data_IF_098162642091
#
_entry.id   IF_098162642091
#
_cell.length_a   1.000
_cell.length_b   1.000
_cell.length_c   1.000
_cell.angle_alpha   90.00
_cell.angle_beta   90.00
_cell.angle_gamma   90.00
#
_symmetry.space_group_name_H-M   'P 1'
#
loop_
_entity.id
_entity.type
_entity.pdbx_description
1 polymer ?
#
# COMPACT_ATOMS: atom_id res chain seq x y z
N UNK A 1 -8.12 -20.98 15.20
CA UNK A 1 -9.13 -20.00 14.63
C UNK A 1 -9.41 -18.63 15.63
N UNK A 2 -9.52 -18.74 16.86
CA UNK A 2 -9.78 -17.42 17.77
C UNK A 2 -9.26 -16.22 17.50
N UNK A 3 -7.59 -16.30 17.35
CA UNK A 3 -6.37 -15.58 16.91
C UNK A 3 -6.73 -14.41 16.11
N UNK A 4 -7.14 -15.18 14.70
CA UNK A 4 -7.21 -14.34 13.67
C UNK A 4 -8.17 -13.07 14.01
N UNK A 5 -9.65 -13.24 13.88
CA UNK A 5 -10.32 -12.48 13.84
C UNK A 5 -10.36 -11.42 15.21
N UNK A 6 -9.28 -11.46 16.34
CA UNK A 6 -8.68 -11.03 17.70
C UNK A 6 -7.86 -9.92 16.90
N UNK A 7 -6.83 -10.64 16.27
CA UNK A 7 -5.77 -10.06 15.59
C UNK A 7 -6.03 -8.88 14.74
N UNK A 8 -6.73 -9.15 13.76
CA UNK A 8 -7.98 -8.65 12.54
C UNK A 8 -8.80 -7.50 13.17
N UNK A 9 -9.11 -7.73 14.54
CA UNK A 9 -10.04 -6.75 15.21
C UNK A 9 -9.03 -5.69 15.56
N UNK A 10 -8.39 -6.02 16.21
CA UNK A 10 -7.64 -4.79 16.59
C UNK A 10 -6.78 -3.74 15.66
N UNK A 11 -5.96 -4.39 14.69
CA UNK A 11 -5.78 -3.53 13.51
C UNK A 11 -7.10 -2.33 12.59
N UNK A 12 -7.69 -3.41 12.32
CA UNK A 12 -9.07 -2.72 11.85
C UNK A 12 -9.98 -1.48 12.90
N UNK A 13 -9.82 -1.92 13.80
CA UNK A 13 -10.63 -1.12 15.03
C UNK A 13 -9.31 0.24 14.80
N UNK A 14 -8.00 -0.30 15.81
CA UNK A 14 -7.42 0.76 15.87
C UNK A 14 -7.26 2.00 15.12
N UNK A 15 -6.74 1.46 13.45
CA UNK A 15 -6.12 2.27 12.64
C UNK A 15 -7.55 2.80 12.02
N UNK A 16 -8.39 2.46 11.87
CA UNK A 16 -10.09 2.87 11.40
C UNK A 16 -10.07 4.49 13.03
N UNK A 17 -9.97 4.11 14.11
CA UNK A 17 -10.08 5.02 15.45
C UNK A 17 -8.92 6.36 14.71
N UNK A 18 -7.91 5.72 14.85
CA UNK A 18 -6.73 6.47 14.15
C UNK A 18 -6.91 7.74 13.01
N UNK A 19 -7.29 6.83 11.85
CA UNK A 19 -7.45 7.60 10.87
C UNK A 19 -8.30 8.56 10.79
N UNK A 20 -10.06 8.14 11.17
CA UNK A 20 -10.89 8.41 11.84
C UNK A 20 -11.06 10.13 12.86
N UNK A 21 -10.15 9.86 13.72
CA UNK A 21 -9.60 10.75 14.67
C UNK A 21 -8.66 12.02 14.34
N UNK A 22 -7.59 11.25 13.63
CA UNK A 22 -7.03 12.58 12.53
C UNK A 22 -7.04 13.21 11.62
N UNK A 23 -8.39 12.36 10.70
CA UNK A 23 -8.75 13.22 9.96
C UNK A 23 -9.16 14.72 9.65
N UNK A 24 -10.04 15.02 10.90
CA UNK A 24 -9.94 16.68 10.66
C UNK A 24 -8.55 17.60 10.79
N UNK A 25 -7.65 16.85 11.74
CA UNK A 25 -6.12 17.88 11.88
C UNK A 25 -5.75 17.54 10.33
N UNK A 26 -5.91 15.98 9.85
CA UNK A 26 -5.09 16.32 8.30
C UNK A 26 -5.63 17.30 7.34
N UNK A 27 -7.24 17.10 7.15
CA UNK A 27 -7.81 17.55 6.47
C UNK A 27 -7.06 19.40 6.70
N UNK A 28 -7.51 20.18 7.75
CA UNK A 28 -7.44 21.25 7.76
C UNK A 28 -5.59 21.74 7.83
N UNK A 29 -4.68 20.72 8.00
CA UNK A 29 -2.85 21.43 8.12
C UNK A 29 -2.48 21.63 6.79
N UNK A 30 -3.46 20.22 5.43
CA UNK A 30 -2.99 20.31 4.63
C UNK A 30 -3.75 21.20 3.69
N UNK A 31 -4.93 21.54 4.13
CA UNK A 31 -5.34 23.09 3.11
C UNK A 31 -4.71 24.46 3.85
N UNK A 32 -3.90 24.47 5.10
CA UNK A 32 -3.34 25.75 5.51
C UNK A 32 -1.95 25.82 4.67
N UNK A 33 -1.06 24.08 4.74
CA UNK A 33 0.07 24.06 3.95
C UNK A 33 -0.30 24.24 2.74
N UNK A 34 -0.62 23.99 1.96
CA UNK A 34 -1.51 24.32 0.46
C UNK A 34 -1.52 25.76 0.14
N UNK A 35 -1.84 26.45 1.37
CA UNK A 35 -2.14 28.44 1.22
C UNK A 35 -1.16 28.38 1.39
N UNK A 36 -0.10 28.40 2.30
CA UNK A 36 0.84 29.29 2.92
C UNK A 36 2.00 28.77 2.08
N UNK A 37 2.39 27.94 1.55
CA UNK A 37 3.49 27.39 0.55
C UNK A 37 3.62 28.32 -0.18
N UNK A 38 5.22 28.77 -0.23
CA UNK A 38 5.67 29.61 -1.12
C UNK A 38 6.02 28.82 -2.58
N UNK A 39 6.15 27.11 -2.25
CA UNK A 39 6.88 26.59 -3.59
C UNK A 39 6.18 26.51 -4.67
N UNK A 40 4.80 26.90 -4.52
CA UNK A 40 3.41 26.62 -6.04
C UNK A 40 3.40 28.41 -5.80
N UNK A 41 3.48 28.31 -7.75
CA UNK A 41 2.82 29.24 -8.22
C UNK A 41 1.14 29.68 -8.00
N UNK A 42 0.49 30.95 -7.90
CA UNK A 42 -1.00 31.11 -7.51
C UNK A 42 -2.34 29.81 -8.34
N UNK A 43 -1.71 29.75 -9.63
CA UNK A 43 -2.54 29.08 -10.28
C UNK A 43 -2.46 27.78 -9.87
N UNK A 44 -1.29 27.02 -9.99
CA UNK A 44 -1.43 25.40 -9.03
C UNK A 44 -2.17 24.94 -7.76
N UNK A 45 -1.86 26.65 -6.61
CA UNK A 45 -2.22 26.78 -5.78
C UNK A 45 -4.01 26.61 -5.95
N UNK A 46 -4.42 27.29 -6.63
CA UNK A 46 -5.93 26.80 -6.72
C UNK A 46 -5.97 25.44 -7.49
N UNK A 47 -5.77 25.33 -8.49
CA UNK A 47 -5.91 24.02 -9.12
C UNK A 47 -5.35 23.19 -8.00
N UNK A 48 -4.75 23.02 -7.01
CA UNK A 48 -4.93 22.14 -6.03
C UNK A 48 -5.42 22.07 -4.86
N UNK A 49 -5.82 22.66 -4.20
CA UNK A 49 -7.38 23.26 -3.24
C UNK A 49 -8.43 22.54 -4.12
N UNK A 50 -8.55 23.00 -5.07
CA UNK A 50 -10.15 22.11 -6.49
C UNK A 50 -9.58 20.67 -5.58
N UNK A 51 -8.15 20.24 -6.31
CA UNK A 51 -8.34 18.39 -6.39
C UNK A 51 -8.07 17.86 -5.34
N UNK A 52 -7.70 18.57 -4.19
CA UNK A 52 -6.99 18.22 -2.49
C UNK A 52 -8.76 17.27 -2.02
N UNK A 53 -9.47 17.65 -2.04
CA UNK A 53 -10.46 17.24 -1.20
C UNK A 53 -11.07 15.40 -1.48
N UNK A 54 -10.72 15.35 -3.18
CA UNK A 54 -10.66 13.95 -3.47
C UNK A 54 -9.59 12.81 -3.06
N UNK A 55 -8.48 13.24 -2.73
CA UNK A 55 -7.21 12.68 -2.11
C UNK A 55 -7.43 12.46 -0.39
N UNK A 56 -8.25 13.60 0.26
CA UNK A 56 -8.29 13.52 1.06
C UNK A 56 -9.99 12.55 1.94
N UNK A 57 -10.60 12.37 0.97
CA UNK A 57 -11.77 11.75 1.19
C UNK A 57 -11.32 9.98 0.86
N UNK A 58 -10.60 9.63 -0.08
CA UNK A 58 -9.74 8.37 -0.65
C UNK A 58 -9.12 7.88 -0.06
N UNK A 59 -8.35 8.90 0.97
CA UNK A 59 -7.48 8.46 1.61
C UNK A 59 -7.83 6.98 3.43
N UNK A 60 -8.59 8.08 3.91
CA UNK A 60 -9.33 6.93 5.21
C UNK A 60 -10.14 6.17 4.33
N UNK A 61 -10.61 5.74 3.23
CA UNK A 61 -11.42 4.77 2.99
C UNK A 61 -10.49 3.15 2.54
N UNK A 62 -9.49 3.80 1.76
CA UNK A 62 -8.04 3.17 1.52
C UNK A 62 -7.08 2.49 2.37
N UNK A 63 -7.23 3.36 3.67
CA UNK A 63 -6.67 3.18 4.89
C UNK A 63 -7.89 1.90 5.53
N UNK A 64 -8.72 2.02 5.41
CA UNK A 64 -9.80 1.08 6.18
C UNK A 64 -9.49 -0.10 5.56
N UNK A 65 -9.99 0.01 4.31
CA UNK A 65 -10.20 -0.94 3.54
C UNK A 65 -8.51 -2.02 3.56
N UNK A 66 -7.57 -1.42 3.12
CA UNK A 66 -6.24 -1.73 3.76
C UNK A 66 -5.86 -2.61 5.11
N UNK A 67 -6.47 -2.20 5.85
CA UNK A 67 -6.50 -3.16 7.40
C UNK A 67 -7.46 -3.48 7.74
N UNK A 68 -8.40 -3.69 6.89
CA UNK A 68 -9.23 -5.21 6.87
C UNK A 68 -8.64 -6.45 6.31
N UNK A 69 -7.95 -5.95 5.34
CA UNK A 69 -7.57 -7.18 4.43
C UNK A 69 -6.04 -7.44 5.25
N UNK A 70 -5.43 -6.35 5.12
CA UNK A 70 -4.01 -6.35 5.88
C UNK A 70 -4.39 -7.26 7.89
N UNK A 71 -4.78 -6.91 8.13
CA UNK A 71 -5.47 -7.40 9.39
C UNK A 71 -6.00 -8.93 9.56
N UNK A 72 -6.76 -9.22 8.34
CA UNK A 72 -7.12 -10.80 7.80
C UNK A 72 -5.72 -11.30 7.60
N UNK A 73 -5.18 -10.67 6.78
CA UNK A 73 -3.81 -11.62 6.25
C UNK A 73 -2.67 -11.62 7.43
N UNK A 74 -2.39 -10.33 8.43
CA UNK A 74 -1.89 -10.33 9.26
C UNK A 74 -2.11 -11.51 10.40
N UNK A 75 -3.31 -11.60 10.62
CA UNK A 75 -3.99 -12.77 11.55
C UNK A 75 -3.60 -13.57 11.34
N UNK A 76 -3.79 -14.37 10.10
CA UNK A 76 -3.73 -15.66 9.37
C UNK A 76 -2.57 -16.12 9.50
N UNK A 77 -1.59 -15.19 9.07
CA UNK A 77 -0.01 -15.69 8.43
C UNK A 77 0.89 -15.71 9.97
N UNK A 78 0.68 -14.63 11.01
CA UNK A 78 1.51 -14.71 12.11
C UNK A 78 1.45 -15.57 12.87
N UNK A 79 0.46 -16.22 13.25
CA UNK A 79 0.26 -17.01 14.07
C UNK A 79 1.18 -18.71 13.47
N UNK A 80 0.47 -19.00 11.82
CA UNK A 80 1.45 -19.58 11.23
C UNK A 80 2.59 -19.73 11.18
N UNK A 81 3.19 -17.95 11.41
CA UNK A 81 4.82 -18.33 11.01
C UNK A 81 5.71 -18.62 12.55
N UNK A 82 4.45 -18.22 13.43
CA UNK A 82 5.71 -18.17 14.98
C UNK A 82 5.57 -19.96 15.27
N UNK A 83 4.56 -20.72 14.52
CA UNK A 83 4.45 -22.25 15.19
C UNK A 83 5.44 -23.06 14.19
N UNK A 84 5.65 -22.41 13.24
CA UNK A 84 7.01 -23.18 12.57
C UNK A 84 8.16 -22.52 12.95
N UNK A 85 8.39 -21.69 13.19
CA UNK A 85 9.45 -21.08 14.08
C UNK A 85 9.62 -21.93 15.44
N UNK A 86 9.02 -22.80 16.26
CA UNK A 86 8.40 -23.61 17.21
C UNK A 86 9.31 -25.14 16.88
N UNK A 87 8.56 -24.91 16.16
CA UNK A 87 8.55 -26.75 15.47
C UNK A 87 10.39 -26.93 14.98
N UNK A 88 11.12 -25.54 14.29
CA UNK A 88 12.28 -25.89 13.84
C UNK A 88 13.20 -26.04 15.09
N UNK A 89 12.57 -24.90 16.11
CA UNK A 89 13.18 -25.41 17.91
C UNK A 89 12.86 -26.95 18.41
N UNK A 90 13.90 -27.64 18.50
CA UNK A 90 13.55 -28.94 18.46
C UNK A 90 13.02 -29.02 20.88
N UNK A 91 11.74 -28.72 20.74
CA UNK A 91 11.86 -28.69 22.35
C UNK A 91 10.77 -29.53 22.75
N UNK A 92 11.00 -30.11 23.83
CA UNK A 92 10.14 -31.05 24.48
C UNK A 92 8.54 -30.93 25.09
N UNK A 93 8.39 -29.58 25.04
CA UNK A 93 6.95 -29.47 26.23
C UNK A 93 6.25 -29.12 25.12
N UNK A 94 4.70 -29.97 25.60
CA UNK A 94 3.83 -30.27 24.08
C UNK A 94 2.50 -29.16 24.30
N UNK A 95 2.61 -28.62 23.84
CA UNK A 95 1.62 -27.52 22.78
C UNK A 95 0.71 -26.72 23.82
N UNK A 96 0.56 -27.02 24.92
CA UNK A 96 0.04 -25.42 25.85
C UNK A 96 0.78 -24.26 25.28
N UNK A 97 1.69 -24.02 25.74
CA UNK A 97 3.22 -23.40 25.76
C UNK A 97 3.08 -22.66 24.44
N UNK A 98 3.38 -23.90 23.55
CA UNK A 98 3.53 -23.15 21.94
C UNK A 98 2.18 -22.20 21.46
N UNK A 99 1.07 -22.85 21.81
CA UNK A 99 -0.44 -21.66 21.96
C UNK A 99 -0.45 -20.56 22.55
N UNK A 100 0.17 -20.42 23.54
CA UNK A 100 0.37 -19.22 24.23
C UNK A 100 1.20 -18.53 23.86
N UNK A 101 2.75 -19.00 23.81
CA UNK A 101 3.71 -18.44 23.12
C UNK A 101 3.77 -17.32 21.60
N UNK A 102 2.51 -18.36 20.74
CA UNK A 102 2.16 -17.37 19.68
C UNK A 102 1.18 -16.62 19.44
N UNK A 103 0.17 -16.78 20.90
CA UNK A 103 -1.01 -15.72 20.62
C UNK A 103 -0.53 -14.36 21.39
N UNK A 104 0.26 -13.81 22.43
CA UNK A 104 0.70 -12.76 23.01
C UNK A 104 1.24 -11.99 21.76
N UNK A 105 2.62 -12.18 21.20
CA UNK A 105 3.11 -11.71 20.40
C UNK A 105 2.22 -11.39 18.91
N UNK A 106 1.18 -12.15 18.70
CA UNK A 106 0.45 -11.85 17.32
C UNK A 106 -0.32 -10.62 17.85
N UNK A 107 -0.74 -10.85 19.23
CA UNK A 107 -1.66 -9.60 19.63
C UNK A 107 -0.91 -8.46 19.79
N UNK A 108 0.77 -8.88 20.35
CA UNK A 108 1.49 -7.55 20.63
C UNK A 108 1.90 -6.75 19.42
N UNK A 109 2.12 -7.34 18.41
CA UNK A 109 2.22 -7.29 16.91
C UNK A 109 1.18 -6.23 16.54
N UNK A 110 0.12 -7.19 16.88
CA UNK A 110 -1.25 -6.03 16.07
C UNK A 110 -0.98 -4.63 16.67
N UNK A 111 -0.77 -4.91 17.94
CA UNK A 111 -0.79 -2.92 18.66
C UNK A 111 0.56 -2.57 17.78
N UNK A 112 1.21 -3.32 17.43
CA UNK A 112 2.27 -1.91 17.52
C UNK A 112 1.86 -1.65 15.95
N UNK A 113 1.45 -2.84 14.73
CA UNK A 113 1.02 -2.58 13.45
C UNK A 113 -0.20 -1.10 13.35
N UNK A 114 -0.78 -0.78 14.90
CA UNK A 114 -1.72 0.12 14.92
C UNK A 114 -0.80 1.21 15.31
N UNK A 115 0.32 1.08 16.11
CA UNK A 115 0.99 2.22 16.47
C UNK A 115 2.01 2.34 15.59
N UNK A 116 2.52 1.95 14.73
CA UNK A 116 3.13 2.19 13.34
C UNK A 116 2.27 3.16 12.77
N UNK A 117 1.29 2.65 12.68
CA UNK A 117 0.56 3.64 11.43
C UNK A 117 -0.08 5.17 12.54
N UNK A 118 -0.05 4.74 13.64
CA UNK A 118 -0.30 6.16 14.51
C UNK A 118 0.61 7.38 14.20
N UNK A 119 2.16 6.61 14.20
CA UNK A 119 3.08 6.95 14.51
C UNK A 119 3.56 8.03 12.87
N UNK A 120 3.21 7.25 11.69
CA UNK A 120 3.24 7.80 10.70
C UNK A 120 2.59 9.07 10.58
N UNK A 121 1.46 8.88 10.98
CA UNK A 121 -0.02 9.86 10.83
C UNK A 121 0.27 11.11 11.25
N UNK A 122 1.06 11.19 12.95
CA UNK A 122 1.61 11.74 13.68
C UNK A 122 2.88 12.86 13.26
N UNK A 123 3.39 11.79 12.52
CA UNK A 123 5.00 12.21 12.91
C UNK A 123 5.08 12.71 11.25
N UNK A 124 4.99 11.47 10.66
CA UNK A 124 5.65 11.45 9.06
C UNK A 124 4.68 11.83 8.31
N UNK A 125 3.81 12.36 8.40
CA UNK A 125 2.79 13.31 7.31
C UNK A 125 2.84 14.65 7.70
N UNK A 126 3.01 15.26 9.47
CA UNK A 126 2.97 16.63 9.68
C UNK A 126 4.34 16.58 9.24
N UNK A 127 5.58 16.54 9.10
CA UNK A 127 6.95 16.60 8.61
C UNK A 127 6.72 16.79 7.43
N UNK A 128 6.22 15.80 6.42
CA UNK A 128 5.82 15.98 5.31
C UNK A 128 5.14 17.44 4.91
N UNK A 129 4.21 18.25 5.20
CA UNK A 129 3.18 18.93 4.95
C UNK A 129 4.28 20.01 5.55
N UNK A 130 4.82 20.38 6.42
CA UNK A 130 5.96 20.86 6.98
C UNK A 130 7.28 21.86 5.99
N UNK A 131 7.75 20.69 5.71
CA UNK A 131 8.56 20.51 4.50
C UNK A 131 8.01 21.68 3.35
N UNK A 132 6.66 21.47 3.24
CA UNK A 132 5.69 21.87 1.81
C UNK A 132 5.93 23.66 2.29
N UNK A 133 5.91 23.76 3.43
CA UNK A 133 5.72 25.16 3.94
C UNK A 133 7.01 25.83 3.71
N UNK A 134 7.98 25.14 4.21
CA UNK A 134 9.73 25.60 4.24
C UNK A 134 10.11 26.78 3.76
N UNK A 135 10.74 27.52 3.93
CA UNK A 135 11.12 28.49 2.58
C UNK A 135 12.27 28.29 2.10
N UNK A 136 11.88 28.70 0.71
CA UNK A 136 12.63 28.22 -0.62
C UNK A 136 14.28 28.70 -0.78
N UNK A 137 15.13 28.39 -0.41
CA UNK A 137 16.78 28.80 -0.71
C UNK A 137 16.67 30.08 -1.80
N UNK A 138 17.38 31.05 -1.62
CA UNK A 138 17.10 32.22 -2.55
C UNK A 138 17.13 32.29 -3.44
N UNK A 139 18.03 31.45 -4.22
CA UNK A 139 18.53 31.26 -5.66
C UNK A 139 17.02 30.49 -6.26
N UNK A 140 16.56 29.53 -5.68
CA UNK A 140 15.63 28.71 -6.55
C UNK A 140 14.21 29.78 -6.64
N UNK A 141 13.61 29.45 -7.71
CA UNK A 141 12.20 30.61 -8.19
C UNK A 141 10.77 28.88 -7.97
N UNK A 142 9.85 29.83 -7.24
CA UNK A 142 8.84 28.96 -6.92
C UNK A 142 8.60 28.44 -8.41
N UNK A 143 7.66 26.93 -7.90
CA UNK A 143 7.09 26.20 -9.16
C UNK A 143 6.16 27.06 -9.72
N UNK A 144 6.56 27.97 -10.76
CA UNK A 144 4.98 28.81 -11.54
C UNK A 144 5.02 27.98 -12.90
N UNK A 145 3.74 27.35 -12.75
CA UNK A 145 3.27 26.46 -14.14
C UNK A 145 2.75 28.03 -14.89
N UNK A 146 3.03 28.20 -16.27
CA UNK A 146 2.47 29.16 -17.47
C UNK A 146 0.78 28.64 -17.35
N UNK A 147 0.03 29.40 -16.78
CA UNK A 147 -1.32 29.47 -17.04
C UNK A 147 -1.71 29.21 -18.50
N UNK A 148 -1.25 29.16 -19.40
CA UNK A 148 -1.29 28.54 -20.77
C UNK A 148 -1.03 26.91 -21.16
N UNK A 149 -0.17 26.66 -20.12
CA UNK A 149 0.30 25.14 -20.33
C UNK A 149 -0.48 24.52 -19.50
N UNK A 150 -0.84 24.10 -18.45
CA UNK A 150 -1.84 23.87 -17.58
C UNK A 150 -2.90 23.18 -18.58
N UNK A 151 -3.59 23.78 -19.46
CA UNK A 151 -4.88 23.62 -20.11
C UNK A 151 -4.03 21.88 -21.06
N UNK A 152 -3.26 22.37 -21.23
CA UNK A 152 -2.56 20.99 -22.14
C UNK A 152 -2.04 20.39 -21.26
N UNK A 153 -1.38 20.03 -20.44
CA UNK A 153 -1.31 19.29 -19.51
C UNK A 153 -2.37 18.34 -18.72
N UNK A 154 -3.46 18.99 -18.69
CA UNK A 154 -4.77 18.54 -18.21
C UNK A 154 -5.41 18.10 -19.85
N UNK A 155 -5.49 17.90 -21.05
CA UNK A 155 -5.88 17.68 -21.82
C UNK A 155 -5.20 15.97 -22.21
N UNK A 156 -3.38 16.12 -22.09
CA UNK A 156 -2.83 15.17 -22.12
C UNK A 156 -3.31 13.93 -21.13
N UNK A 157 -3.33 14.86 -19.61
CA UNK A 157 -4.00 13.85 -18.51
C UNK A 157 -5.16 12.89 -18.95
N UNK A 158 -6.18 13.42 -19.59
CA UNK A 158 -7.85 13.39 -19.56
C UNK A 158 -7.32 12.42 -21.11
N UNK A 159 -6.41 12.38 -21.71
CA UNK A 159 -6.21 11.34 -22.94
C UNK A 159 -5.12 10.07 -22.66
N UNK A 160 -4.34 10.63 -21.75
CA UNK A 160 -3.62 8.95 -21.15
C UNK A 160 -4.21 8.68 -20.44
N UNK A 161 -5.10 8.91 -19.37
CA UNK A 161 -5.66 8.07 -18.47
C UNK A 161 -6.87 6.97 -19.57
N UNK A 162 -7.35 7.31 -20.03
CA UNK A 162 -8.31 6.04 -21.13
C UNK A 162 -7.60 5.22 -21.66
N UNK A 163 -6.23 5.77 -22.49
CA UNK A 163 -5.79 5.05 -23.28
C UNK A 163 -4.60 4.02 -22.31
N UNK A 164 -4.03 4.16 -21.22
CA UNK A 164 -3.05 3.38 -20.36
C UNK A 164 -3.93 2.62 -19.48
N UNK A 165 -4.93 3.14 -18.85
CA UNK A 165 -5.83 1.93 -17.71
C UNK A 165 -6.42 1.22 -18.65
N UNK A 166 -7.20 1.02 -20.39
CA UNK A 166 -7.25 -0.44 -20.60
C UNK A 166 -6.15 -1.16 -20.96
N UNK A 167 -4.61 -0.37 -21.72
CA UNK A 167 -3.72 -0.83 -22.12
C UNK A 167 -3.60 -1.61 -21.33
N UNK A 168 -2.63 -1.25 -20.23
CA UNK A 168 -2.06 -1.67 -18.90
C UNK A 168 -3.27 -2.87 -18.53
N UNK A 169 -4.32 -3.01 -18.19
CA UNK A 169 -5.33 -3.44 -18.15
C UNK A 169 -5.73 -4.99 -18.97
N UNK A 170 -5.77 -4.57 -20.23
CA UNK A 170 -5.85 -5.73 -20.97
C UNK A 170 -4.13 -6.50 -21.34
N UNK A 171 -3.27 -5.64 -21.14
CA UNK A 171 -1.60 -6.57 -21.00
C UNK A 171 -1.77 -7.33 -20.04
N UNK A 172 -2.34 -6.97 -18.57
CA UNK A 172 -2.01 -7.66 -17.45
C UNK A 172 -3.17 -9.03 -17.44
N UNK A 173 -4.31 -8.79 -17.84
CA UNK A 173 -5.17 -9.20 -17.99
C UNK A 173 -5.14 -10.78 -18.96
N UNK A 174 -4.38 -10.23 -20.17
CA UNK A 174 -3.39 -11.50 -21.11
C UNK A 174 -2.18 -11.93 -20.36
N UNK A 175 -1.60 -11.15 -20.12
CA UNK A 175 -0.62 -12.42 -19.03
C UNK A 175 -1.20 -12.90 -17.67
N UNK A 176 -1.63 -12.05 -17.45
CA UNK A 176 -2.48 -13.04 -15.89
C UNK A 176 -2.31 -14.67 -15.83
N UNK A 177 -3.28 -15.26 -17.42
CA UNK A 177 -3.61 -16.62 -17.04
C UNK A 177 -1.95 -17.67 -17.37
N UNK A 178 -1.04 -16.91 -18.42
CA UNK A 178 0.21 -17.45 -18.33
C UNK A 178 1.12 -17.42 -17.07
N UNK A 179 0.96 -16.20 -16.15
CA UNK A 179 2.00 -16.37 -14.95
C UNK A 179 1.08 -17.29 -13.89
N UNK A 180 -0.25 -17.17 -13.70
CA UNK A 180 -0.93 -18.50 -13.31
C UNK A 180 -0.39 -19.62 -13.45
N UNK A 181 -0.70 -20.13 -14.88
CA UNK A 181 -0.42 -21.88 -15.19
C UNK A 181 0.98 -21.75 -14.94
N UNK A 182 1.68 -20.96 -15.59
CA UNK A 182 3.66 -21.23 -15.11
C UNK A 182 3.83 -21.24 -14.15
N UNK A 183 3.89 -20.01 -12.97
CA UNK A 183 3.96 -20.01 -11.67
C UNK A 183 3.23 -21.66 -10.99
N UNK A 184 2.07 -21.50 -11.30
CA UNK A 184 1.00 -22.89 -10.58
C UNK A 184 2.14 -24.79 -10.98
N UNK A 185 2.66 -24.06 -12.44
CA UNK A 185 3.16 -25.38 -12.99
C UNK A 185 4.14 -25.95 -11.66
N UNK A 186 5.32 -24.94 -11.74
CA UNK A 186 6.16 -24.42 -11.22
C UNK A 186 6.34 -24.98 -9.76
N UNK A 187 5.30 -24.14 -9.28
CA UNK A 187 5.25 -24.92 -7.70
C UNK A 187 4.99 -26.29 -7.81
N UNK A 188 4.15 -27.09 -8.50
CA UNK A 188 3.56 -28.62 -8.82
C UNK A 188 4.70 -29.37 -9.01
N UNK A 189 5.93 -28.73 -10.12
CA UNK A 189 6.78 -29.56 -10.03
C UNK A 189 8.09 -29.11 -8.92
N UNK A 190 8.06 -28.28 -8.38
CA UNK A 190 9.16 -28.24 -7.05
C UNK A 190 8.45 -29.12 -5.87
N UNK A 191 6.91 -29.10 -5.96
CA UNK A 191 6.56 -30.12 -4.91
C UNK A 191 6.81 -31.51 -5.18
N UNK A 192 6.73 -32.08 -6.78
CA UNK A 192 7.37 -33.37 -6.77
C UNK A 192 8.44 -33.97 -7.38
N UNK A 193 9.25 -32.88 -7.39
CA UNK A 193 10.98 -32.83 -7.44
C UNK A 193 11.53 -33.02 -6.29
N UNK A 194 10.85 -32.84 -4.99
CA UNK A 194 11.70 -32.26 -3.70
C UNK A 194 12.95 -31.37 -4.35
N UNK A 195 12.68 -30.69 -4.45
CA UNK A 195 13.64 -29.94 -4.67
C UNK A 195 13.11 -28.34 -4.41
N UNK A 196 13.96 -27.38 -3.95
CA UNK A 196 14.07 -25.81 -3.54
C UNK A 196 13.00 -26.05 -2.03
N UNK A 197 11.91 -25.66 -1.99
CA UNK A 197 11.43 -24.74 -0.28
C UNK A 197 11.45 -26.69 0.00
N UNK A 198 10.89 -27.27 -0.77
CA UNK A 198 10.28 -28.85 -0.15
C UNK A 198 11.61 -29.76 0.68
N UNK A 199 12.55 -29.02 0.34
CA UNK A 199 14.14 -30.54 0.87
C UNK A 199 14.10 -30.41 2.25
N UNK A 200 13.47 -29.36 3.05
CA UNK A 200 13.57 -29.77 4.79
C UNK A 200 12.02 -29.50 4.98
N UNK A 201 11.45 -30.80 5.70
CA UNK A 201 10.06 -31.16 6.02
C UNK A 201 9.22 -29.99 6.85
N UNK A 202 10.14 -29.11 7.10
CA UNK A 202 9.23 -27.96 7.84
C UNK A 202 8.75 -26.75 7.07
N UNK A 203 9.01 -26.85 5.68
CA UNK A 203 8.93 -26.34 4.76
C UNK A 203 7.72 -26.33 4.24
N UNK A 204 7.22 -27.84 4.04
CA UNK A 204 6.29 -28.49 2.50
C UNK A 204 4.88 -27.85 3.17
N UNK A 205 4.70 -27.26 4.62
CA UNK A 205 3.62 -26.53 4.62
C UNK A 205 3.25 -25.21 3.60
N UNK A 206 4.08 -24.51 3.93
CA UNK A 206 4.73 -23.15 3.45
C UNK A 206 4.27 -23.46 2.03
N UNK A 207 4.74 -23.88 1.19
CA UNK A 207 5.07 -24.42 -0.09
C UNK A 207 3.67 -24.77 -0.62
N UNK A 208 2.59 -25.60 0.27
CA UNK A 208 1.69 -25.97 0.08
C UNK A 208 0.22 -24.62 0.06
N UNK A 209 0.87 -23.86 0.71
CA UNK A 209 0.29 -22.64 1.34
C UNK A 209 0.28 -21.72 0.19
N UNK A 210 1.71 -21.58 -0.36
CA UNK A 210 2.20 -20.74 -1.52
C UNK A 210 1.35 -21.41 -3.00
N UNK A 211 1.34 -22.82 -3.14
CA UNK A 211 -0.21 -23.67 -4.09
C UNK A 211 -1.39 -22.57 -3.92
N UNK A 212 -1.59 -22.73 -2.84
CA UNK A 212 -2.92 -22.18 -2.92
C UNK A 212 -3.30 -20.46 -2.90
N UNK A 213 -2.21 -19.80 -2.23
CA UNK A 213 -2.40 -18.36 -2.41
C UNK A 213 -2.02 -17.65 -3.94
N UNK A 214 -1.60 -18.57 -4.54
CA UNK A 214 -0.78 -18.19 -6.28
C UNK A 214 -1.82 -17.22 -6.85
N UNK A 215 -2.88 -18.22 -7.08
CA UNK A 215 -4.35 -17.18 -7.88
C UNK A 215 -4.93 -16.08 -7.27
N UNK A 216 -4.49 -15.87 -5.53
CA UNK A 216 -4.70 -14.77 -5.40
C UNK A 216 -4.37 -13.42 -5.29
N UNK A 217 -2.25 -13.83 -5.07
CA UNK A 217 -1.52 -13.16 -5.66
C UNK A 217 -1.33 -12.76 -6.78
N UNK A 218 -2.00 -13.30 -8.01
CA UNK A 218 -2.28 -13.21 -9.20
C UNK A 218 -3.45 -12.02 -9.52
N UNK A 219 -4.21 -11.94 -8.89
CA UNK A 219 -5.76 -10.95 -8.74
C UNK A 219 -5.10 -10.06 -7.92
N UNK A 220 -4.24 -10.06 -7.09
CA UNK A 220 -3.72 -8.72 -6.32
C UNK A 220 -3.32 -7.98 -6.83
N UNK A 221 -1.81 -8.38 -8.04
CA UNK A 221 -1.11 -8.13 -8.94
C UNK A 221 -2.04 -7.45 -9.84
N UNK A 222 -2.94 -7.94 -10.35
CA UNK A 222 -4.20 -7.57 -11.36
C UNK A 222 -4.26 -6.12 -10.76
N UNK A 223 -4.94 -6.34 -9.65
CA UNK A 223 -5.63 -5.00 -9.39
C UNK A 223 -4.92 -4.10 -9.35
N UNK A 224 -3.45 -4.37 -8.04
CA UNK A 224 -2.51 -3.67 -8.32
C UNK A 224 -2.25 -2.82 -9.65
N UNK A 225 -2.18 -3.59 -10.97
CA UNK A 225 -1.94 -3.20 -11.95
C UNK A 225 -2.73 -1.99 -12.19
N UNK A 226 -3.87 -2.55 -12.19
CA UNK A 226 -5.31 -1.41 -12.76
C UNK A 226 -4.80 -0.44 -11.76
N UNK A 227 -4.88 -0.15 -10.77
CA UNK A 227 -4.77 0.65 -10.04
C UNK A 227 -3.39 1.85 -10.23
N UNK A 228 -1.75 1.13 -10.54
CA UNK A 228 -0.53 2.14 -10.77
C UNK A 228 -1.26 2.96 -12.10
N UNK A 229 -1.93 2.22 -13.27
CA UNK A 229 -2.29 2.89 -14.67
C UNK A 229 -2.86 4.35 -14.56
N UNK A 230 -3.83 4.14 -13.46
CA UNK A 230 -3.89 5.78 -13.01
C UNK A 230 -3.25 6.79 -12.83
N UNK A 231 -2.41 6.08 -11.45
CA UNK A 231 -1.07 7.09 -11.52
C UNK A 231 0.13 7.34 -12.46
N UNK A 232 0.02 6.34 -13.19
CA UNK A 232 1.32 6.83 -14.64
C UNK A 232 0.60 7.68 -15.42
N UNK A 233 -0.70 7.36 -15.76
CA UNK A 233 -1.77 8.47 -16.72
C UNK A 233 -1.88 10.09 -15.97
N UNK A 234 -1.60 10.03 -14.61
CA UNK A 234 -1.61 11.43 -14.17
C UNK A 234 -0.06 11.92 -14.23
N UNK A 235 0.83 11.09 -14.35
CA UNK A 235 1.91 11.52 -14.29
C UNK A 235 2.37 12.03 -15.40
N UNK A 236 1.84 11.22 -16.62
CA UNK A 236 2.42 11.77 -17.77
C UNK A 236 2.24 13.71 -17.84
N UNK A 237 1.15 14.33 -17.44
CA UNK A 237 1.31 15.49 -17.04
C UNK A 237 2.33 16.47 -16.37
N UNK A 238 3.12 15.95 -15.63
CA UNK A 238 4.21 16.09 -15.03
C UNK A 238 5.72 16.00 -15.62
N UNK A 239 5.53 15.05 -17.20
CA UNK A 239 6.68 15.02 -17.69
C UNK A 239 6.48 15.95 -19.06
N UNK A 240 5.49 15.99 -19.17
CA UNK A 240 5.24 16.95 -20.02
C UNK A 240 5.69 18.34 -19.60
N UNK A 241 5.13 18.57 -18.63
CA UNK A 241 5.58 19.76 -17.88
C UNK A 241 7.27 19.75 -17.92
N UNK A 242 8.46 19.28 -17.11
CA UNK A 242 9.44 19.37 -17.46
C UNK A 242 10.06 18.94 -18.65
N UNK A 243 9.37 18.54 -19.74
CA UNK A 243 10.47 18.53 -21.02
C UNK A 243 10.04 20.22 -21.76
N UNK A 244 9.19 20.87 -21.04
CA UNK A 244 8.68 22.18 -21.82
C UNK A 244 9.44 23.11 -21.07
N UNK A 245 10.22 22.71 -20.24
CA UNK A 245 11.21 23.57 -18.98
C UNK A 245 12.30 22.98 -19.42
N UNK A 246 13.10 22.05 -20.23
CA UNK A 246 13.78 22.29 -20.71
C UNK A 246 14.39 22.81 -22.46
#
# INVERSE_FOLDING_TARGET
AIICPIAAGIITIGDSAVVIGLWPAHCIWTYYCVIKTKRLGWVLKILLVLCLPLPLVLWPTIVIVASILGGIAYGFFAPLIATFEFIGRNTTEKTLHCFIDGVIPTIGGSCTVVRDLTDFCFHSYFSFMDELIEEIPADENPVDVKLLKLPQCLLVMVLAVPVDVPLITAIALWKSPYMLYRGWKRLFEDLVGREGPFLETVCVPFAALAIILWPLAVVGALIGAFFSSFFLGLYSGVIVQQVYWI
#
